data_IF_787357501129
#
_entry.id   IF_787357501129
#
_cell.length_a   1.000
_cell.length_b   1.000
_cell.length_c   1.000
_cell.angle_alpha   90.00
_cell.angle_beta   90.00
_cell.angle_gamma   90.00
#
_symmetry.space_group_name_H-M   'P 1'
#
loop_
_entity.id
_entity.type
_entity.pdbx_description
1 polymer ?
#
# COMPACT_ATOMS: atom_id res chain seq x y z
N UNK A 1 15.08 10.96 -10.38
CA UNK A 1 14.34 10.49 -8.82
C UNK A 1 15.50 10.54 -7.76
N UNK A 2 15.01 11.42 -6.45
CA UNK A 2 15.80 11.10 -5.48
C UNK A 2 16.51 9.92 -4.75
N UNK A 3 16.87 9.96 -3.89
CA UNK A 3 17.74 8.49 -3.52
C UNK A 3 16.82 7.84 -2.37
N UNK A 4 16.20 8.93 -1.63
CA UNK A 4 15.20 8.49 -0.41
C UNK A 4 13.69 7.52 -1.28
N UNK A 5 13.36 7.74 -2.71
CA UNK A 5 12.42 7.94 -3.30
C UNK A 5 12.89 6.63 -3.49
N UNK A 6 13.58 6.09 -4.01
CA UNK A 6 14.22 4.53 -4.63
C UNK A 6 14.28 4.12 -3.06
N UNK A 7 14.72 3.80 -2.36
CA UNK A 7 15.00 3.62 -0.95
C UNK A 7 13.90 2.96 -0.45
N UNK A 8 12.29 4.02 -0.38
CA UNK A 8 10.74 3.91 -0.28
C UNK A 8 10.29 2.48 -1.45
N UNK A 9 10.80 2.63 -2.46
CA UNK A 9 10.17 1.71 -3.58
C UNK A 9 10.67 0.55 -3.47
N UNK A 10 12.39 0.47 -3.13
CA UNK A 10 12.72 -1.38 -2.24
C UNK A 10 12.16 -1.68 -1.23
N UNK A 11 12.00 -0.80 -0.06
CA UNK A 11 11.09 -1.38 0.83
C UNK A 11 9.50 -1.40 0.83
N UNK A 12 9.11 -0.58 0.02
CA UNK A 12 7.81 -1.18 -0.51
C UNK A 12 7.90 -2.49 -1.18
N UNK A 13 8.52 -2.64 -2.27
CA UNK A 13 8.24 -3.99 -3.10
C UNK A 13 8.95 -5.05 -1.82
N UNK A 14 9.99 -4.84 -1.00
CA UNK A 14 9.86 -5.80 -0.15
C UNK A 14 8.70 -6.53 0.89
N UNK A 15 7.77 -4.82 1.56
CA UNK A 15 6.97 -5.02 2.32
C UNK A 15 5.79 -5.77 1.80
N UNK A 16 5.34 -5.57 0.24
CA UNK A 16 4.50 -6.18 -1.08
C UNK A 16 5.13 -7.69 -0.91
N UNK A 17 5.87 -8.07 -0.94
CA UNK A 17 6.86 -9.37 -1.38
C UNK A 17 6.20 -10.27 0.31
N UNK A 18 6.83 -9.62 1.43
CA UNK A 18 6.49 -10.21 2.60
C UNK A 18 5.15 -10.16 2.48
N UNK A 19 3.62 -9.59 2.46
CA UNK A 19 3.00 -9.45 2.85
C UNK A 19 2.24 -10.63 1.95
N UNK A 20 2.32 -10.81 1.00
CA UNK A 20 2.16 -11.91 -0.32
C UNK A 20 2.49 -13.21 0.43
N UNK A 21 3.53 -13.94 0.81
CA UNK A 21 3.87 -14.44 1.31
C UNK A 21 3.26 -15.19 2.70
N UNK A 22 3.01 -13.76 3.57
CA UNK A 22 2.16 -13.96 4.96
C UNK A 22 0.53 -14.54 4.30
N UNK A 23 0.05 -14.32 3.43
CA UNK A 23 -1.25 -14.26 3.22
C UNK A 23 -1.25 -15.64 2.38
N UNK A 24 -0.23 -16.20 1.83
CA UNK A 24 -0.05 -17.31 1.07
C UNK A 24 -0.23 -17.98 2.06
N UNK A 25 0.79 -17.88 2.90
CA UNK A 25 1.26 -18.87 4.45
C UNK A 25 -0.51 -18.90 5.67
N UNK A 26 -1.54 -17.95 5.31
CA UNK A 26 -2.60 -17.96 6.28
C UNK A 26 -3.90 -18.14 5.31
N UNK A 27 -3.42 -19.15 3.98
CA UNK A 27 -4.02 -19.44 2.89
C UNK A 27 -5.46 -18.54 2.77
N UNK A 28 -5.24 -17.34 2.39
CA UNK A 28 -5.95 -16.21 1.87
C UNK A 28 -6.48 -16.96 0.87
N UNK A 29 -7.67 -16.32 -0.16
CA UNK A 29 -8.12 -16.76 -1.18
C UNK A 29 -7.51 -16.31 -2.35
N UNK A 30 -7.07 -16.38 -3.59
CA UNK A 30 -6.17 -16.58 -4.20
C UNK A 30 -6.31 -14.87 -5.06
N UNK A 31 -7.91 -14.59 -4.81
CA UNK A 31 -8.21 -13.18 -5.78
C UNK A 31 -7.53 -11.95 -4.16
N UNK A 32 -7.89 -12.50 -2.97
CA UNK A 32 -7.06 -11.29 -1.75
C UNK A 32 -5.87 -11.53 -2.38
N UNK A 33 -5.03 -12.21 -2.11
CA UNK A 33 -3.62 -11.95 -2.53
C UNK A 33 -2.97 -11.56 -3.93
N UNK A 34 -4.13 -11.37 -4.95
CA UNK A 34 -4.09 -10.90 -6.35
C UNK A 34 -4.23 -9.70 -6.22
N UNK A 35 -5.38 -9.04 -5.25
CA UNK A 35 -5.51 -7.60 -5.05
C UNK A 35 -4.88 -6.64 -4.41
N UNK A 36 -4.35 -7.50 -2.91
CA UNK A 36 -3.27 -7.04 -2.14
C UNK A 36 -2.07 -6.70 -3.26
N UNK A 37 -1.34 -7.48 -3.95
CA UNK A 37 -0.31 -7.21 -5.14
C UNK A 37 -1.17 -6.35 -5.67
N UNK A 38 -2.30 -6.01 -6.59
CA UNK A 38 -2.57 -5.05 -7.60
C UNK A 38 -2.57 -4.01 -7.15
N UNK A 39 -3.08 -3.95 -5.48
CA UNK A 39 -2.86 -2.59 -4.70
C UNK A 39 -1.39 -1.63 -4.74
N UNK A 40 -0.87 -2.60 -4.09
CA UNK A 40 1.23 -2.54 -3.80
C UNK A 40 1.46 -2.12 -4.70
N UNK A 41 1.40 -2.74 -6.46
CA UNK A 41 1.81 -2.41 -7.54
C UNK A 41 1.59 -0.62 -7.94
N UNK A 42 -0.07 -0.57 -8.00
CA UNK A 42 -0.45 0.71 -7.72
C UNK A 42 0.00 1.47 -7.52
N UNK A 43 0.38 1.34 -5.99
CA UNK A 43 0.94 2.26 -5.15
C UNK A 43 2.74 2.74 -5.50
N UNK A 44 3.18 1.34 -5.89
CA UNK A 44 4.53 1.97 -6.20
C UNK A 44 4.36 2.52 -7.79
N UNK A 45 3.67 2.29 -9.05
CA UNK A 45 3.28 3.12 -9.88
C UNK A 45 2.89 4.33 -9.70
N UNK A 46 2.31 4.66 -8.72
CA UNK A 46 1.87 6.79 -8.33
C UNK A 46 3.50 7.01 -7.78
N UNK A 47 3.78 6.25 -6.36
CA UNK A 47 5.43 7.26 -6.32
C UNK A 47 6.26 7.36 -7.99
N UNK A 48 6.42 6.20 -8.26
CA UNK A 48 7.00 5.83 -9.78
C UNK A 48 6.93 7.08 -10.64
N UNK A 49 5.58 6.79 -11.10
CA UNK A 49 4.97 7.96 -11.76
C UNK A 49 4.99 9.68 -11.31
N UNK A 50 5.25 10.02 -10.19
CA UNK A 50 5.55 11.27 -9.76
C UNK A 50 6.50 11.91 -10.11
N UNK A 51 7.85 10.52 -10.22
CA UNK A 51 9.52 11.38 -10.53
C UNK A 51 9.31 11.06 -12.01
N UNK A 52 8.49 10.11 -13.05
CA UNK A 52 8.75 9.61 -14.40
C UNK A 52 7.72 10.52 -14.73
N UNK A 53 7.92 11.47 -15.41
CA UNK A 53 7.03 11.81 -16.23
C UNK A 53 6.05 10.93 -17.28
N UNK A 54 7.11 10.10 -17.95
CA UNK A 54 6.70 9.31 -19.70
C UNK A 54 5.81 8.31 -18.38
N UNK A 55 5.78 7.99 -17.36
CA UNK A 55 4.89 7.07 -16.72
C UNK A 55 3.64 7.35 -15.88
N UNK A 56 3.63 8.76 -16.03
CA UNK A 56 2.49 9.96 -15.44
C UNK A 56 1.70 10.00 -16.94
N UNK A 57 2.17 9.94 -18.34
CA UNK A 57 1.47 10.26 -19.47
C UNK A 57 1.14 8.81 -19.64
N UNK A 58 1.82 8.17 -18.95
CA UNK A 58 1.05 6.11 -19.45
C UNK A 58 -0.08 5.95 -18.69
N UNK A 59 -0.25 6.42 -17.84
CA UNK A 59 -0.95 6.12 -16.69
C UNK A 59 -2.10 7.13 -17.00
N UNK A 60 -1.88 8.13 -17.18
CA UNK A 60 -2.80 9.52 -17.52
C UNK A 60 -4.67 8.89 -16.74
N UNK A 61 -5.24 9.42 -17.32
CA UNK A 61 -6.98 9.32 -16.39
C UNK A 61 -6.80 8.21 -15.35
N UNK A 62 -6.31 7.36 -15.32
CA UNK A 62 -6.35 5.56 -14.79
C UNK A 62 -5.93 6.17 -13.74
N UNK A 63 -5.10 6.89 -13.19
CA UNK A 63 -4.54 7.05 -12.08
C UNK A 63 -5.94 7.66 -11.15
N UNK A 64 -6.96 7.76 -11.13
CA UNK A 64 -8.30 8.11 -9.99
C UNK A 64 -8.85 6.84 -9.88
N UNK A 65 -9.56 6.48 -11.14
CA UNK A 65 -10.09 4.73 -10.21
C UNK A 65 -8.99 3.89 -9.70
N UNK A 66 -7.97 3.51 -10.52
CA UNK A 66 -6.72 3.33 -9.63
C UNK A 66 -5.96 3.69 -8.09
N UNK A 67 -6.36 4.97 -7.98
CA UNK A 67 -5.90 5.64 -6.28
C UNK A 67 -7.40 5.24 -5.81
N UNK A 68 -9.05 5.19 -6.17
CA UNK A 68 -10.09 4.81 -5.32
C UNK A 68 -9.71 3.19 -4.96
N UNK A 69 -9.59 2.20 -6.14
CA UNK A 69 -9.49 0.91 -5.87
C UNK A 69 -8.17 0.98 -4.87
N UNK A 70 -6.87 1.55 -4.98
CA UNK A 70 -5.70 1.15 -3.96
C UNK A 70 -6.74 1.62 -3.07
N UNK A 71 -6.77 2.49 -2.36
CA UNK A 71 -7.91 3.14 -0.89
C UNK A 71 -9.03 2.37 -0.34
N UNK A 72 -9.63 1.67 -0.96
CA UNK A 72 -11.13 1.11 -1.00
C UNK A 72 -10.44 -0.59 -0.47
N UNK A 73 -9.16 -1.06 -1.39
CA UNK A 73 -8.83 -2.30 -0.95
C UNK A 73 -7.86 -2.04 0.29
N UNK A 74 -7.15 -1.35 0.26
CA UNK A 74 -6.16 -1.38 1.71
C UNK A 74 -6.77 -1.36 3.15
N UNK A 75 -8.38 -0.21 2.76
CA UNK A 75 -8.90 -0.07 3.80
C UNK A 75 -9.69 -1.54 4.05
N UNK A 76 -10.05 -2.28 2.93
CA UNK A 76 -10.85 -3.32 3.47
C UNK A 76 -9.84 -4.72 4.33
N UNK A 77 -8.19 -4.70 3.55
CA UNK A 77 -7.34 -5.06 3.86
C UNK A 77 -6.48 -4.84 5.90
N UNK A 78 -6.59 -3.88 5.82
CA UNK A 78 -6.97 -3.71 7.10
C UNK A 78 -7.87 -3.98 7.98
N UNK A 79 -9.01 -3.69 7.73
CA UNK A 79 -10.22 -4.14 8.25
C UNK A 79 -10.04 -6.12 8.55
N UNK A 80 -9.21 -6.43 7.56
CA UNK A 80 -9.70 -7.77 7.74
C UNK A 80 -8.34 -8.61 8.57
N UNK A 81 -6.78 -7.63 8.76
CA UNK A 81 -5.89 -7.64 9.54
C UNK A 81 -6.36 -8.82 11.29
N UNK A 82 -5.85 -10.03 11.29
CA UNK A 82 -6.20 -10.87 12.50
C UNK A 82 -5.63 -9.94 13.53
N UNK A 83 -6.32 -10.01 14.85
CA UNK A 83 -5.42 -9.71 16.20
C UNK A 83 -4.44 -10.50 16.29
N UNK A 84 -3.41 -9.56 17.04
CA UNK A 84 -1.93 -10.44 17.43
C UNK A 84 -2.43 -11.40 18.80
N UNK A 85 -1.64 -12.29 18.88
CA UNK A 85 -2.11 -12.99 20.00
C UNK A 85 -0.52 -13.62 20.35
N UNK A 86 0.12 -12.63 20.80
CA UNK A 86 1.30 -13.42 21.14
C UNK A 86 0.91 -13.78 22.83
N UNK A 87 1.66 -15.01 22.58
CA UNK A 87 1.40 -15.59 24.55
C UNK A 87 2.44 -15.18 25.36
N UNK A 88 3.27 -14.16 25.21
CA UNK A 88 4.25 -13.25 26.26
C UNK A 88 3.58 -12.32 26.73
N UNK A 89 2.80 -11.41 26.00
CA UNK A 89 2.06 -10.27 26.13
C UNK A 89 0.51 -9.87 26.88
N UNK A 90 0.86 -9.16 27.57
CA UNK A 90 -1.23 -9.07 28.09
C UNK A 90 -2.05 -8.80 27.03
N UNK A 91 -3.34 -9.28 27.04
CA UNK A 91 -4.46 -8.18 26.54
C UNK A 91 -4.42 -6.79 26.03
N UNK A 92 -3.95 -5.96 26.73
CA UNK A 92 -3.62 -4.78 26.05
C UNK A 92 -2.39 -4.59 25.85
N UNK A 93 -1.41 -5.08 26.22
CA UNK A 93 -0.31 -5.15 25.38
C UNK A 93 -0.66 -5.44 23.76
N UNK A 94 -0.97 -6.59 23.65
CA UNK A 94 -1.33 -7.08 22.42
C UNK A 94 -2.56 -5.80 21.23
N UNK A 95 -3.24 -5.59 22.27
CA UNK A 95 -4.26 -4.58 21.50
C UNK A 95 -3.44 -3.34 20.96
N UNK A 96 -2.83 -2.68 21.60
CA UNK A 96 -1.71 -1.69 21.61
C UNK A 96 -0.62 -1.85 20.86
N UNK A 97 -0.49 -3.22 19.94
CA UNK A 97 0.77 -3.86 18.82
C UNK A 97 0.02 -3.99 17.72
N UNK A 98 -1.29 -4.17 17.91
CA UNK A 98 -2.38 -4.41 17.05
C UNK A 98 -2.59 -2.83 16.64
N UNK A 99 -2.55 -1.53 17.21
CA UNK A 99 -2.96 0.03 16.65
C UNK A 99 -1.41 0.22 16.43
N UNK A 100 -0.77 -0.03 16.86
CA UNK A 100 1.00 0.46 16.14
C UNK A 100 1.15 -0.31 14.84
N UNK A 101 0.61 -1.49 14.19
CA UNK A 101 0.92 -2.24 13.55
C UNK A 101 0.29 -1.82 12.32
N UNK A 102 -1.62 -1.18 12.95
CA UNK A 102 -2.34 -0.90 11.73
C UNK A 102 -1.76 1.10 11.11
N UNK A 103 -1.67 1.61 12.65
CA UNK A 103 -0.74 2.95 12.39
C UNK A 103 0.47 2.94 11.47
N UNK A 104 1.36 1.94 11.66
CA UNK A 104 2.68 1.78 10.64
C UNK A 104 2.41 1.47 9.49
N UNK A 105 1.38 0.66 9.05
CA UNK A 105 0.88 0.15 7.89
C UNK A 105 0.22 1.25 6.77
N UNK A 106 -0.67 2.28 7.75
CA UNK A 106 -1.41 2.96 7.09
C UNK A 106 -0.01 4.66 6.63
N UNK A 107 0.82 4.53 7.76
CA UNK A 107 2.01 6.02 7.41
C UNK A 107 2.47 5.44 6.64
N UNK A 108 2.94 3.91 6.40
CA UNK A 108 3.69 3.57 5.26
C UNK A 108 3.46 3.55 4.01
N UNK A 109 1.98 3.21 3.45
CA UNK A 109 1.61 3.60 2.76
C UNK A 109 1.10 4.72 1.99
N UNK A 110 0.70 5.54 3.00
CA UNK A 110 0.44 6.96 2.83
C UNK A 110 1.10 7.45 1.58
N UNK A 111 2.62 7.70 1.41
CA UNK A 111 3.36 8.50 0.41
C UNK A 111 2.49 7.99 -1.05
N UNK A 112 2.32 6.80 -0.88
CA UNK A 112 1.67 6.16 -2.56
C UNK A 112 0.20 6.90 -2.75
N UNK A 113 -0.35 7.33 -1.49
CA UNK A 113 -1.77 7.96 -1.63
C UNK A 113 -1.69 9.54 -2.27
N UNK A 114 -0.46 10.15 -1.29
CA UNK A 114 0.13 11.24 -1.83
C UNK A 114 0.33 11.55 -3.08
N UNK A 115 1.36 10.41 -3.49
CA UNK A 115 1.66 10.82 -5.06
C UNK A 115 0.58 10.44 -5.88
N UNK A 116 -0.41 9.37 -5.83
CA UNK A 116 -1.44 9.18 -6.46
C UNK A 116 -2.41 10.61 -6.71
N UNK A 117 -2.89 10.77 -5.40
CA UNK A 117 -3.73 12.49 -5.15
C UNK A 117 -3.06 13.70 -6.03
N UNK A 118 -1.36 13.86 -5.99
CA UNK A 118 -0.86 14.73 -6.37
C UNK A 118 -0.83 14.64 -8.56
N UNK A 119 -0.75 13.00 -8.78
CA UNK A 119 -0.31 12.70 -10.45
C UNK A 119 -2.09 13.19 -10.67
N UNK A 120 -3.40 12.80 -10.09
CA UNK A 120 -4.71 13.04 -10.08
C UNK A 120 -4.86 14.65 -10.14
N UNK A 121 -4.15 15.36 -9.27
CA UNK A 121 -4.17 17.08 -9.29
C UNK A 121 -3.64 17.45 -10.72
N UNK A 122 -2.49 16.95 -11.05
CA UNK A 122 -1.77 17.77 -12.21
C UNK A 122 -2.62 17.74 -13.35
N UNK A 123 -3.32 16.37 -13.24
CA UNK A 123 -4.11 16.22 -14.83
C UNK A 123 -5.24 16.95 -14.68
N UNK A 124 -5.99 17.18 -13.56
CA UNK A 124 -7.55 17.71 -13.48
C UNK A 124 -6.72 19.68 -13.64
N UNK A 125 -5.62 19.82 -13.25
CA UNK A 125 -5.21 20.96 -13.69
C UNK A 125 -4.66 21.63 -15.10
N UNK A 126 -4.43 20.70 -15.69
CA UNK A 126 -3.87 20.56 -17.36
C UNK A 126 -4.76 21.19 -18.06
#
# INVERSE_FOLDING_TARGET
MPWWAITYLVALTLMITIALIKDYRDQKSFFYILAEFASGAIGFVFVYGYFNPETSAMIGWLVIPLLIFALAWDQYALSKMKKSSYVDLSEQENKEMDRYSRLFAFLFISPCYLAGASLSWRLISS
#
